data_IF_773251375112
#
_entry.id   IF_773251375112
#
_cell.length_a   1.000
_cell.length_b   1.000
_cell.length_c   1.000
_cell.angle_alpha   90.00
_cell.angle_beta   90.00
_cell.angle_gamma   90.00
#
_symmetry.space_group_name_H-M   'P 1'
#
loop_
_entity.id
_entity.type
_entity.pdbx_description
1 polymer ?
#
# COMPACT_ATOMS: atom_id res chain seq x y z
N UNK A 1 34.25 32.94 -15.79
CA UNK A 1 34.81 32.51 -14.33
C UNK A 1 33.45 32.30 -13.50
N UNK A 2 32.91 31.11 -14.18
CA UNK A 2 31.69 31.12 -13.05
C UNK A 2 31.93 30.86 -12.06
N UNK A 3 31.22 31.03 -11.08
CA UNK A 3 31.57 30.21 -9.53
C UNK A 3 30.57 29.43 -9.39
N UNK A 4 31.03 28.59 -9.40
CA UNK A 4 30.57 26.75 -8.46
C UNK A 4 29.51 27.61 -7.12
N UNK A 5 28.46 27.56 -6.74
CA UNK A 5 27.70 27.80 -5.66
C UNK A 5 27.86 26.33 -5.18
N UNK A 6 28.44 26.27 -3.90
CA UNK A 6 28.81 25.19 -3.17
C UNK A 6 28.01 24.24 -2.90
N UNK A 7 28.45 22.70 -2.85
CA UNK A 7 27.24 21.99 -2.00
C UNK A 7 26.73 22.24 -0.35
N UNK A 8 27.29 22.71 0.23
CA UNK A 8 27.25 22.98 1.45
C UNK A 8 26.02 24.43 1.99
N UNK A 9 25.40 25.27 1.25
CA UNK A 9 24.43 25.75 1.02
C UNK A 9 23.22 25.31 0.06
N UNK A 10 23.32 24.53 -0.62
CA UNK A 10 22.11 23.99 -0.60
C UNK A 10 21.66 22.82 0.41
N UNK A 11 22.50 21.76 0.70
CA UNK A 11 22.04 21.10 1.70
C UNK A 11 21.41 21.56 3.06
N UNK A 12 21.84 23.23 2.80
CA UNK A 12 21.79 24.21 4.34
C UNK A 12 19.68 24.59 3.93
N UNK A 13 19.56 24.98 3.21
CA UNK A 13 18.34 25.28 2.11
C UNK A 13 17.33 24.01 2.72
N UNK A 14 17.45 23.16 2.12
CA UNK A 14 16.23 21.98 2.45
C UNK A 14 16.14 21.55 4.00
N UNK A 15 17.37 21.70 4.66
CA UNK A 15 17.82 21.23 6.38
C UNK A 15 16.38 22.95 6.87
N UNK A 16 16.59 24.04 6.21
CA UNK A 16 15.95 24.88 7.26
C UNK A 16 14.40 24.77 6.27
N UNK A 17 14.44 24.55 5.49
CA UNK A 17 12.55 24.23 4.70
C UNK A 17 11.96 23.08 5.75
N UNK A 18 12.39 22.27 6.00
CA UNK A 18 12.40 20.26 6.66
C UNK A 18 12.91 20.31 8.40
N UNK A 19 13.16 21.70 8.54
CA UNK A 19 13.63 21.63 10.17
C UNK A 19 12.72 21.22 10.89
N UNK A 20 11.32 21.53 10.97
CA UNK A 20 10.19 21.04 11.82
C UNK A 20 9.61 19.56 11.60
N UNK A 21 10.04 18.73 10.40
CA UNK A 21 10.00 17.23 9.86
C UNK A 21 10.11 16.44 10.59
N UNK A 22 11.59 16.39 11.71
CA UNK A 22 12.20 15.25 12.24
C UNK A 22 13.56 15.12 12.09
N UNK A 23 14.24 14.08 12.46
CA UNK A 23 15.58 13.64 12.25
C UNK A 23 15.77 13.71 10.96
N UNK A 24 17.31 14.46 10.17
CA UNK A 24 17.76 14.58 9.28
C UNK A 24 18.18 13.13 8.28
N UNK A 25 17.92 12.07 9.07
CA UNK A 25 17.78 10.34 8.30
C UNK A 25 16.27 10.01 8.03
N UNK A 26 15.49 10.42 8.60
CA UNK A 26 13.86 10.79 8.52
C UNK A 26 13.44 11.26 7.22
N UNK A 27 14.28 12.69 7.21
CA UNK A 27 13.90 13.60 5.85
C UNK A 27 14.82 12.90 5.04
N UNK A 28 15.68 12.76 4.78
CA UNK A 28 17.23 12.44 4.04
C UNK A 28 16.42 10.75 3.27
N UNK A 29 15.43 9.66 4.11
CA UNK A 29 15.20 8.73 3.76
C UNK A 29 13.95 8.89 2.71
N UNK A 30 12.97 9.99 3.21
CA UNK A 30 11.60 10.74 2.39
C UNK A 30 12.11 11.01 0.79
N UNK A 31 13.12 11.91 0.92
CA UNK A 31 13.95 12.59 -0.45
C UNK A 31 14.11 11.93 -1.32
N UNK A 32 15.15 10.60 -0.82
CA UNK A 32 15.92 9.78 -1.19
C UNK A 32 14.71 8.41 -2.34
N UNK A 33 13.04 8.63 -1.46
CA UNK A 33 11.96 8.02 -1.98
C UNK A 33 11.43 8.47 -2.86
N UNK A 34 11.34 9.88 -3.55
CA UNK A 34 10.33 10.39 -4.13
C UNK A 34 11.28 10.86 -5.37
N UNK A 35 12.79 10.38 -5.98
CA UNK A 35 13.61 10.21 -7.21
C UNK A 35 13.01 9.12 -8.02
N UNK A 36 11.87 9.82 -8.45
CA UNK A 36 11.14 8.66 -9.63
C UNK A 36 10.78 9.94 -10.52
N UNK A 37 11.19 10.02 -12.11
CA UNK A 37 10.96 10.54 -12.94
C UNK A 37 9.64 10.31 -13.90
N UNK A 38 8.87 11.30 -13.89
CA UNK A 38 7.42 10.61 -14.88
C UNK A 38 7.78 10.92 -16.39
N UNK A 39 8.02 9.44 -16.74
CA UNK A 39 8.22 9.27 -18.91
C UNK A 39 7.37 10.32 -19.05
N UNK A 40 8.04 10.68 -20.41
CA UNK A 40 7.68 12.43 -21.36
C UNK A 40 6.75 11.35 -21.93
N UNK A 41 6.27 10.49 -22.06
CA UNK A 41 5.13 9.49 -23.16
C UNK A 41 3.52 9.67 -21.69
N UNK A 42 4.09 9.58 -20.73
CA UNK A 42 3.35 9.99 -19.40
C UNK A 42 2.73 10.87 -19.41
N UNK A 43 3.82 11.84 -19.01
CA UNK A 43 3.64 13.84 -19.20
C UNK A 43 2.42 13.94 -20.32
N UNK A 44 2.78 13.57 -21.43
CA UNK A 44 2.01 14.05 -22.52
C UNK A 44 0.40 13.47 -22.80
N UNK A 45 0.59 11.88 -22.35
CA UNK A 45 -0.74 11.40 -22.18
C UNK A 45 -1.54 12.05 -20.74
N UNK A 46 -0.69 12.31 -19.81
CA UNK A 46 -1.93 13.53 -18.75
C UNK A 46 -2.46 14.91 -19.68
N UNK A 47 -1.57 15.40 -20.30
CA UNK A 47 -2.38 16.69 -21.02
C UNK A 47 -2.91 16.63 -22.01
N UNK A 48 -2.81 15.32 -22.81
CA UNK A 48 -4.21 14.63 -23.38
C UNK A 48 -5.55 14.89 -23.00
N UNK A 49 -5.31 14.24 -22.07
CA UNK A 49 -6.50 13.90 -21.25
C UNK A 49 -7.40 15.35 -20.34
N UNK A 50 -6.00 16.51 -20.15
CA UNK A 50 -6.66 17.85 -19.62
C UNK A 50 -7.18 18.59 -21.01
N UNK A 51 -6.86 18.36 -21.93
CA UNK A 51 -7.16 19.19 -22.98
C UNK A 51 -8.46 18.11 -24.24
N UNK A 52 -9.06 17.29 -23.45
CA UNK A 52 -10.18 16.62 -23.86
C UNK A 52 -11.55 17.30 -23.10
N UNK A 53 -10.78 17.50 -21.99
CA UNK A 53 -12.14 18.28 -21.05
C UNK A 53 -12.16 19.61 -20.85
N UNK A 54 -10.91 20.56 -21.04
CA UNK A 54 -10.54 21.85 -21.05
C UNK A 54 -9.59 22.45 -22.04
N UNK A 55 -10.26 23.22 -22.83
CA UNK A 55 -9.86 23.68 -24.15
C UNK A 55 -8.82 24.96 -23.70
N UNK A 56 -8.78 25.57 -22.81
CA UNK A 56 -7.73 26.84 -21.74
C UNK A 56 -7.53 26.45 -20.94
N UNK A 57 -6.45 26.65 -20.47
CA UNK A 57 -6.06 26.25 -18.84
C UNK A 57 -5.53 27.64 -18.56
N UNK A 58 -6.13 28.32 -17.50
CA UNK A 58 -5.34 29.21 -16.88
C UNK A 58 -4.31 29.18 -16.32
N UNK A 59 -4.48 28.87 -14.68
CA UNK A 59 -3.16 28.53 -13.89
C UNK A 59 -3.19 26.78 -13.28
N UNK A 60 -1.91 26.43 -13.97
CA UNK A 60 -1.62 25.09 -13.40
C UNK A 60 -1.03 25.42 -12.16
N UNK A 61 -1.38 24.12 -11.61
CA UNK A 61 -0.56 23.88 -9.85
C UNK A 61 -0.12 22.55 -9.90
N UNK A 62 1.42 22.35 -9.68
CA UNK A 62 2.05 20.91 -9.57
C UNK A 62 2.48 21.06 -8.56
N UNK A 63 2.66 19.90 -7.25
CA UNK A 63 2.66 19.92 -5.59
C UNK A 63 4.03 19.04 -5.71
N UNK A 64 4.28 18.53 -7.19
CA UNK A 64 5.59 17.65 -6.76
C UNK A 64 6.08 17.67 -7.55
N UNK A 65 6.72 18.83 -7.90
CA UNK A 65 7.31 18.89 -9.91
C UNK A 65 8.31 18.36 -10.02
N UNK A 66 9.00 18.23 -9.06
CA UNK A 66 10.44 17.48 -9.74
C UNK A 66 11.08 18.62 -10.48
N UNK A 67 11.83 18.05 -11.31
CA UNK A 67 12.16 18.55 -12.53
C UNK A 67 11.36 19.36 -13.76
N UNK A 68 9.72 19.36 -13.07
CA UNK A 68 9.06 20.48 -13.40
C UNK A 68 8.54 20.34 -14.80
N UNK A 69 8.63 18.88 -15.37
CA UNK A 69 8.51 17.68 -16.93
C UNK A 69 7.30 18.69 -17.72
N UNK A 70 6.13 18.57 -16.39
CA UNK A 70 4.55 18.72 -16.51
C UNK A 70 4.98 20.18 -17.30
N UNK A 71 5.70 21.52 -16.77
CA UNK A 71 5.71 22.46 -17.66
C UNK A 71 5.65 22.74 -18.94
N UNK A 72 6.03 21.54 -19.64
CA UNK A 72 6.76 21.54 -21.19
C UNK A 72 5.60 21.48 -22.18
N UNK A 73 4.44 20.64 -21.29
CA UNK A 73 2.94 20.05 -21.93
C UNK A 73 2.14 21.78 -21.79
N UNK A 74 1.10 21.10 -22.67
CA UNK A 74 0.13 21.22 -22.75
C UNK A 74 -0.52 22.91 -23.07
N UNK A 75 -1.10 23.35 -23.00
CA UNK A 75 -1.75 25.06 -23.22
C UNK A 75 -1.79 25.64 -21.54
N UNK A 76 -1.12 26.53 -21.44
CA UNK A 76 -2.19 27.28 -20.17
C UNK A 76 -1.13 28.73 -20.27
N UNK A 77 -1.97 29.33 -19.66
CA UNK A 77 -1.77 30.97 -19.05
C UNK A 77 -0.62 31.03 -17.62
N UNK A 78 -0.60 30.27 -16.45
CA UNK A 78 0.37 30.20 -15.97
C UNK A 78 1.03 28.89 -15.25
N UNK A 79 1.92 28.17 -14.67
CA UNK A 79 2.18 27.11 -14.26
C UNK A 79 3.28 27.78 -13.40
N UNK A 80 2.79 26.80 -12.36
CA UNK A 80 3.79 27.00 -10.62
C UNK A 80 3.43 25.46 -10.12
N UNK A 81 5.28 24.86 -9.99
CA UNK A 81 5.37 23.67 -9.48
C UNK A 81 6.10 24.29 -8.35
N UNK A 82 5.86 22.95 -7.63
CA UNK A 82 6.38 23.48 -5.78
C UNK A 82 7.39 21.94 -5.72
N UNK A 83 8.89 22.17 -5.14
CA UNK A 83 9.74 20.94 -5.19
C UNK A 83 10.17 21.28 -4.37
N UNK A 84 10.43 20.48 -3.25
CA UNK A 84 11.54 20.40 -2.13
C UNK A 84 13.37 20.31 -2.10
N UNK A 85 13.12 19.80 -2.76
CA UNK A 85 14.50 19.49 -3.26
C UNK A 85 14.71 20.64 -4.28
N UNK A 86 16.47 21.61 -3.30
CA UNK A 86 16.75 22.67 -4.04
C UNK A 86 17.81 22.36 -5.22
N UNK A 87 17.68 21.04 -5.65
CA UNK A 87 18.57 20.42 -6.32
C UNK A 87 17.89 19.92 -7.87
N UNK A 88 16.94 19.86 -7.60
CA UNK A 88 15.94 19.16 -8.44
C UNK A 88 15.47 21.02 -9.41
N UNK A 89 15.64 21.81 -8.46
CA UNK A 89 15.11 23.45 -9.12
C UNK A 89 16.07 23.70 -9.09
N UNK A 90 17.46 23.59 -9.07
CA UNK A 90 18.70 23.86 -9.83
C UNK A 90 18.80 23.97 -11.22
N UNK A 91 19.02 24.70 -12.46
CA UNK A 91 19.36 24.88 -13.81
C UNK A 91 18.34 24.54 -14.48
N UNK A 92 17.07 24.12 -14.26
CA UNK A 92 15.85 23.94 -15.18
C UNK A 92 16.03 25.35 -16.12
N UNK A 93 15.66 24.90 -16.93
CA UNK A 93 15.04 26.17 -18.22
C UNK A 93 13.81 25.90 -18.70
N UNK A 94 12.60 26.57 -17.37
CA UNK A 94 11.90 26.54 -17.39
C UNK A 94 11.03 27.22 -18.75
N UNK A 95 10.01 26.95 -19.20
CA UNK A 95 8.61 27.98 -20.19
C UNK A 95 8.94 29.41 -19.63
N UNK A 96 8.56 30.73 -20.25
CA UNK A 96 8.36 32.13 -19.64
C UNK A 96 7.53 31.99 -18.61
N UNK A 97 6.17 31.21 -19.23
CA UNK A 97 4.86 31.30 -18.21
C UNK A 97 4.98 30.35 -16.89
N UNK A 98 6.26 29.37 -16.70
CA UNK A 98 6.43 28.43 -15.54
C UNK A 98 7.17 28.96 -14.53
N UNK A 99 7.12 28.67 -13.66
CA UNK A 99 8.11 28.71 -12.26
C UNK A 99 8.18 27.61 -11.32
N UNK A 100 8.79 27.46 -11.04
CA UNK A 100 9.29 26.24 -9.65
C UNK A 100 9.41 26.98 -8.30
N UNK A 101 8.73 26.84 -7.08
CA UNK A 101 9.20 27.27 -6.40
C UNK A 101 10.33 26.06 -5.41
N UNK A 102 10.82 26.30 -4.71
CA UNK A 102 11.42 25.87 -3.61
C UNK A 102 10.94 25.62 -2.62
N UNK A 103 9.78 25.02 -2.32
CA UNK A 103 9.07 24.96 -1.00
C UNK A 103 8.15 23.89 -0.70
N UNK A 104 7.47 23.64 0.60
CA UNK A 104 6.76 22.29 0.95
C UNK A 104 5.87 22.70 0.29
N UNK A 105 5.20 22.18 -0.34
CA UNK A 105 3.41 22.44 -1.28
C UNK A 105 2.47 22.44 0.17
N UNK A 106 2.69 21.93 1.02
CA UNK A 106 1.39 22.39 2.15
C UNK A 106 1.99 23.58 3.14
N UNK A 107 3.19 24.27 2.93
CA UNK A 107 3.32 25.59 3.20
C UNK A 107 2.49 26.88 2.62
N UNK A 108 1.99 26.82 1.89
CA UNK A 108 1.18 27.41 1.03
C UNK A 108 -0.48 27.74 0.82
N UNK A 109 -1.15 28.29 0.83
CA UNK A 109 -2.60 28.07 0.42
C UNK A 109 -3.13 28.72 -0.89
N UNK A 110 -3.06 27.92 -1.93
CA UNK A 110 -3.74 28.15 -3.14
C UNK A 110 -4.62 27.72 -3.39
N UNK A 111 -6.01 28.54 -3.74
CA UNK A 111 -6.99 28.10 -4.47
C UNK A 111 -8.05 28.18 -5.22
N UNK A 112 -6.78 28.66 -6.08
CA UNK A 112 -7.30 29.77 -7.17
C UNK A 112 -6.84 29.12 -8.55
N UNK A 113 -6.55 27.75 -8.94
CA UNK A 113 -5.50 26.89 -9.82
C UNK A 113 -7.32 25.82 -10.85
N UNK A 114 -6.76 26.57 -12.27
CA UNK A 114 -7.68 25.71 -12.97
C UNK A 114 -7.43 24.50 -12.91
N UNK A 115 -5.89 23.85 -13.06
CA UNK A 115 -6.34 22.86 -13.24
C UNK A 115 -4.28 22.09 -12.12
N UNK A 116 -4.60 20.76 -11.49
CA UNK A 116 -3.69 20.43 -10.76
C UNK A 116 -3.05 19.65 -11.44
N UNK A 117 -1.97 19.24 -11.90
CA UNK A 117 -1.41 17.98 -12.58
C UNK A 117 0.13 17.68 -12.11
N UNK A 118 0.30 16.03 -12.12
CA UNK A 118 1.58 15.97 -11.79
C UNK A 118 1.73 14.36 -11.32
N UNK A 119 2.56 14.17 -10.77
CA UNK A 119 3.26 12.83 -10.38
C UNK A 119 3.64 12.69 -8.75
N UNK A 120 2.51 13.01 -7.86
CA UNK A 120 2.80 13.47 -6.45
C UNK A 120 3.83 11.98 -5.76
N UNK A 121 4.36 12.39 -4.93
CA UNK A 121 5.41 11.17 -4.22
C UNK A 121 5.12 9.89 -3.74
N UNK A 122 5.52 8.76 -3.67
CA UNK A 122 5.35 7.58 -3.48
C UNK A 122 5.46 7.02 -2.37
N UNK A 123 5.90 7.70 -1.54
CA UNK A 123 6.79 7.60 -0.14
C UNK A 123 5.55 7.17 0.80
N UNK A 124 6.32 5.66 0.77
CA UNK A 124 5.24 4.97 2.28
C UNK A 124 4.83 5.36 3.54
N UNK A 125 3.55 5.35 4.14
CA UNK A 125 3.30 6.23 5.44
C UNK A 125 4.61 6.01 6.58
N UNK A 126 5.25 4.78 6.53
CA UNK A 126 6.01 4.40 7.90
C UNK A 126 7.37 5.01 7.38
N UNK A 127 7.82 5.86 6.00
CA UNK A 127 8.74 6.46 5.92
C UNK A 127 8.27 7.59 5.48
N UNK A 128 7.54 8.49 6.26
CA UNK A 128 7.40 9.77 6.34
C UNK A 128 7.69 10.52 7.50
N UNK A 129 8.58 11.52 7.62
CA UNK A 129 8.98 12.00 8.59
C UNK A 129 7.20 12.01 9.56
N UNK A 130 7.42 12.42 11.11
CA UNK A 130 6.68 12.59 11.98
C UNK A 130 6.04 14.05 11.29
N UNK A 131 6.93 14.90 12.18
CA UNK A 131 6.03 16.19 11.34
C UNK A 131 5.85 16.87 10.45
N UNK A 132 6.27 16.38 9.44
CA UNK A 132 6.33 16.61 7.84
C UNK A 132 4.41 16.10 7.78
N UNK A 133 3.49 14.83 8.18
CA UNK A 133 2.78 14.02 8.43
C UNK A 133 1.81 14.81 9.27
N UNK A 134 2.37 15.32 10.71
CA UNK A 134 1.10 15.99 11.44
C UNK A 134 0.90 17.58 10.98
N UNK A 135 1.21 18.23 10.02
CA UNK A 135 1.68 18.80 9.48
C UNK A 135 0.79 19.34 8.58
N UNK A 136 0.87 18.03 7.80
CA UNK A 136 0.52 18.21 6.28
C UNK A 136 -1.45 17.91 6.60
N UNK A 137 -1.36 16.96 7.79
CA UNK A 137 -2.39 16.89 8.42
C UNK A 137 -3.55 17.57 8.65
N UNK A 138 -2.83 18.84 9.48
CA UNK A 138 -3.86 20.25 10.06
C UNK A 138 -3.79 20.61 8.66
N UNK A 139 -3.01 20.92 7.64
CA UNK A 139 -3.79 22.02 6.74
C UNK A 139 -4.74 21.35 5.99
N UNK A 140 -4.61 19.87 6.22
CA UNK A 140 -6.00 19.23 5.27
C UNK A 140 -7.10 19.03 6.22
N UNK A 141 -7.11 18.81 7.12
CA UNK A 141 -7.50 19.39 8.20
C UNK A 141 -8.75 20.39 8.19
N UNK A 142 -8.20 21.70 8.36
CA UNK A 142 -8.20 23.09 7.92
C UNK A 142 -8.89 23.31 6.70
N UNK A 143 -8.36 22.65 5.73
CA UNK A 143 -8.55 23.08 4.31
C UNK A 143 -10.38 22.41 3.54
N UNK A 144 -10.23 20.89 3.86
CA UNK A 144 -11.42 19.90 3.63
C UNK A 144 -12.05 19.68 4.63
N UNK A 145 -11.55 19.72 5.89
CA UNK A 145 -12.28 18.81 7.06
C UNK A 145 -11.80 17.46 6.90
N UNK A 146 -11.55 16.53 6.23
CA UNK A 146 -10.57 15.50 6.36
C UNK A 146 -9.67 14.79 7.36
N UNK A 147 -9.83 14.01 7.98
CA UNK A 147 -8.74 13.09 8.89
C UNK A 147 -8.35 11.99 8.06
N UNK A 148 -6.81 12.39 7.64
CA UNK A 148 -6.19 11.40 6.71
C UNK A 148 -5.77 10.38 7.90
N UNK A 149 -5.99 9.00 7.55
CA UNK A 149 -5.31 8.04 8.38
C UNK A 149 -4.13 7.94 8.23
N UNK A 150 -3.28 7.63 9.41
CA UNK A 150 -2.11 7.01 9.55
C UNK A 150 -1.35 5.97 8.84
N UNK A 151 -2.25 5.90 8.28
CA UNK A 151 -1.68 4.21 6.82
C UNK A 151 -1.59 4.92 5.67
N UNK A 152 -1.89 6.54 5.19
CA UNK A 152 -1.67 7.00 4.45
C UNK A 152 -0.18 6.95 3.94
N UNK A 153 -0.04 7.10 2.62
CA UNK A 153 1.18 7.47 1.33
C UNK A 153 1.21 8.79 1.40
N UNK A 154 2.24 9.31 0.98
CA UNK A 154 2.65 10.61 0.54
C UNK A 154 1.63 11.11 -0.18
N UNK A 155 1.83 10.42 -2.11
CA UNK A 155 0.68 10.73 -2.93
C UNK A 155 -0.86 11.20 -2.63
N UNK A 156 -1.91 10.48 -1.16
CA UNK A 156 -2.97 10.66 -0.89
C UNK A 156 -3.16 11.74 -0.07
N UNK A 157 -1.85 12.52 0.49
CA UNK A 157 -1.99 13.86 0.76
C UNK A 157 -1.82 14.79 -0.28
N UNK A 158 -0.60 14.83 -1.08
CA UNK A 158 -0.54 15.77 -2.46
C UNK A 158 -2.15 15.66 -3.03
N UNK A 159 -2.89 14.38 -3.27
CA UNK A 159 -3.92 14.21 -3.66
C UNK A 159 -5.05 15.23 -2.84
N UNK A 160 -5.09 15.42 -1.99
CA UNK A 160 -6.25 16.01 -1.38
C UNK A 160 -5.56 17.33 -1.30
N UNK A 161 -4.37 17.89 -1.26
CA UNK A 161 -4.03 18.98 -1.10
C UNK A 161 -4.07 19.59 -2.91
N UNK A 162 -4.37 18.73 -3.89
CA UNK A 162 -4.36 19.45 -5.18
C UNK A 162 -5.73 19.43 -5.38
N UNK A 163 -6.82 18.76 -4.96
CA UNK A 163 -8.18 18.96 -4.62
C UNK A 163 -8.57 20.14 -3.70
N UNK A 164 -7.98 20.68 -2.86
CA UNK A 164 -8.22 21.72 -2.25
C UNK A 164 -7.68 22.92 -2.63
N UNK A 165 -6.48 22.99 -3.17
CA UNK A 165 -6.25 24.11 -4.16
C UNK A 165 -6.98 24.60 -5.79
N UNK A 166 -7.65 23.45 -6.30
CA UNK A 166 -8.33 23.47 -7.49
C UNK A 166 -9.65 24.95 -7.18
N UNK A 167 -9.97 25.80 -8.27
CA UNK A 167 -11.15 26.74 -8.70
C UNK A 167 -12.19 25.70 -8.21
N UNK A 168 -14.12 26.02 -8.09
CA UNK A 168 -14.66 25.26 -7.97
C UNK A 168 -15.51 24.23 -9.20
N UNK A 169 -14.56 24.49 -10.37
CA UNK A 169 -14.89 23.65 -11.62
C UNK A 169 -13.33 23.14 -12.16
N UNK A 170 -12.58 23.27 -11.04
CA UNK A 170 -10.98 23.02 -11.54
C UNK A 170 -11.03 21.43 -11.68
N UNK A 171 -9.94 21.10 -12.50
CA UNK A 171 -9.95 19.78 -13.01
C UNK A 171 -8.33 19.05 -12.00
N UNK A 172 -8.53 18.16 -11.62
CA UNK A 172 -7.30 17.24 -11.12
C UNK A 172 -6.84 16.21 -11.93
N UNK A 173 -5.47 15.90 -12.79
CA UNK A 173 -4.98 14.95 -13.19
C UNK A 173 -3.50 14.54 -12.83
N UNK A 174 -3.59 13.70 -11.69
CA UNK A 174 -2.48 13.23 -10.76
C UNK A 174 -2.26 11.70 -11.39
N UNK A 175 -1.19 11.22 -11.71
CA UNK A 175 -0.04 10.01 -11.84
C UNK A 175 -0.25 9.34 -10.41
N UNK A 176 -0.84 8.51 -10.22
CA UNK A 176 -0.75 7.70 -9.08
C UNK A 176 -1.04 6.29 -9.23
N UNK A 177 -1.02 5.30 -7.97
CA UNK A 177 -0.88 4.18 -7.98
C UNK A 177 -2.90 3.32 -8.41
N UNK A 178 -2.82 3.16 -9.20
CA UNK A 178 -4.38 2.33 -9.36
C UNK A 178 -4.88 1.61 -8.58
N UNK A 179 -4.72 1.04 -7.70
CA UNK A 179 -5.05 0.50 -6.78
C UNK A 179 -5.67 1.43 -5.42
N UNK A 180 -5.47 3.05 -6.00
CA UNK A 180 -5.96 3.62 -4.71
C UNK A 180 -7.71 3.43 -4.91
N UNK A 181 -8.25 3.35 -6.07
CA UNK A 181 -9.76 2.68 -6.42
C UNK A 181 -10.25 1.77 -5.81
N UNK A 182 -10.12 1.27 -4.78
CA UNK A 182 -10.15 -0.29 -3.89
C UNK A 182 -9.33 -0.02 -2.44
N UNK A 183 -8.17 0.68 -2.57
CA UNK A 183 -7.26 0.34 -1.11
C UNK A 183 -8.06 0.94 0.30
N UNK A 184 -8.29 0.23 1.35
CA UNK A 184 -8.83 0.79 2.27
C UNK A 184 -8.21 2.24 2.85
N UNK A 185 -6.96 2.52 3.06
CA UNK A 185 -6.45 3.47 3.10
C UNK A 185 -6.67 4.79 2.77
N UNK A 186 -6.72 4.74 1.15
CA UNK A 186 -7.22 5.67 0.21
C UNK A 186 -9.08 5.88 0.28
N UNK A 187 -9.94 5.11 1.02
CA UNK A 187 -10.96 5.05 1.37
C UNK A 187 -11.63 6.24 1.87
N UNK A 188 -11.21 7.22 2.67
CA UNK A 188 -11.48 8.70 3.20
C UNK A 188 -11.26 9.73 1.58
N UNK A 189 -9.98 9.54 1.20
CA UNK A 189 -10.17 10.74 0.03
C UNK A 189 -11.36 10.25 -0.97
N UNK A 190 -11.35 8.79 -1.04
CA UNK A 190 -12.67 8.38 -2.36
C UNK A 190 -14.30 8.71 -1.78
N UNK A 191 -14.55 8.63 -0.65
CA UNK A 191 -15.71 9.21 0.39
C UNK A 191 -15.68 10.64 0.23
N UNK A 192 -14.46 11.30 0.14
CA UNK A 192 -14.68 13.21 -0.04
C UNK A 192 -15.52 12.96 -1.07
N UNK A 193 -14.26 12.92 -2.56
CA UNK A 193 -14.76 12.90 -3.59
C UNK A 193 -16.16 12.38 -3.76
N UNK A 194 -16.95 11.55 -3.49
CA UNK A 194 -17.71 10.76 -4.06
C UNK A 194 -19.07 12.10 -3.02
N UNK A 195 -18.72 12.16 -1.80
CA UNK A 195 -19.89 13.49 -1.44
C UNK A 195 -19.98 14.66 -1.72
N UNK A 196 -18.61 14.91 -2.39
CA UNK A 196 -18.83 16.13 -3.44
C UNK A 196 -19.49 15.87 -4.99
N UNK A 197 -19.75 14.45 -5.12
CA UNK A 197 -20.51 13.84 -6.47
C UNK A 197 -19.78 14.68 -7.55
N UNK A 198 -18.22 14.80 -7.75
CA UNK A 198 -17.74 14.82 -9.08
C UNK A 198 -17.24 13.83 -9.54
N UNK A 199 -17.28 13.90 -10.81
CA UNK A 199 -16.97 13.34 -11.91
C UNK A 199 -15.34 12.23 -11.88
N UNK A 200 -14.99 10.97 -12.07
CA UNK A 200 -13.72 10.58 -12.02
C UNK A 200 -13.51 9.79 -13.00
N UNK A 201 -12.61 9.75 -13.84
CA UNK A 201 -12.09 9.35 -14.92
C UNK A 201 -10.82 8.50 -14.04
N UNK A 202 -10.66 7.02 -14.09
CA UNK A 202 -9.17 6.45 -14.03
C UNK A 202 -8.77 5.40 -15.24
N UNK A 203 -7.68 6.03 -15.69
CA UNK A 203 -7.26 5.29 -16.69
C UNK A 203 -5.54 4.29 -16.10
N UNK A 204 -5.91 3.53 -16.17
CA UNK A 204 -4.98 2.30 -15.57
C UNK A 204 -3.68 1.70 -16.86
N UNK A 205 -2.84 2.37 -16.80
CA UNK A 205 -1.38 2.16 -17.29
C UNK A 205 -1.18 0.74 -17.32
N UNK A 206 -0.11 -0.20 -18.61
CA UNK A 206 -0.16 -1.70 -18.37
C UNK A 206 1.57 -1.25 -18.12
N UNK A 207 1.78 -2.28 -17.33
CA UNK A 207 3.27 -2.07 -16.35
C UNK A 207 5.13 -2.14 -17.20
N UNK A 208 4.47 -1.34 -18.36
CA UNK A 208 5.53 -0.86 -18.94
C UNK A 208 6.14 0.69 -18.40
N UNK A 209 5.85 1.37 -17.91
CA UNK A 209 6.09 2.26 -17.62
C UNK A 209 6.94 2.90 -16.63
N UNK A 210 7.78 2.36 -15.49
CA UNK A 210 8.12 2.34 -14.20
C UNK A 210 8.97 1.07 -14.38
N UNK A 211 11.00 0.74 -14.70
CA UNK A 211 11.28 -0.16 -15.03
C UNK A 211 11.79 -0.57 -13.22
N UNK A 212 11.30 0.10 -11.92
CA UNK A 212 11.18 -0.28 -10.56
C UNK A 212 10.51 0.13 -9.63
N UNK A 213 9.29 -0.05 -10.18
CA UNK A 213 7.83 0.67 -9.52
C UNK A 213 7.02 -0.72 -9.46
N UNK A 214 6.85 -1.20 -8.03
CA UNK A 214 5.98 -2.74 -7.81
C UNK A 214 4.50 -2.15 -8.26
N UNK A 215 3.93 -1.19 -8.51
CA UNK A 215 2.64 -0.76 -8.79
C UNK A 215 2.21 -0.23 -9.71
N UNK A 216 1.40 -1.00 -10.28
CA UNK A 216 0.19 -0.58 -11.59
C UNK A 216 0.08 0.90 -11.24
N UNK A 217 0.70 2.08 -12.52
CA UNK A 217 -0.03 3.08 -12.45
C UNK A 217 -0.92 3.59 -13.36
N UNK A 218 -1.60 4.39 -12.92
CA UNK A 218 -2.92 4.84 -13.58
C UNK A 218 -2.89 6.92 -13.56
N UNK A 219 -3.27 7.54 -14.76
CA UNK A 219 -3.51 8.50 -15.07
C UNK A 219 -5.03 8.95 -14.26
N UNK A 220 -5.63 9.51 -13.32
CA UNK A 220 -6.70 10.08 -12.15
C UNK A 220 -7.08 11.32 -12.72
N UNK A 221 -8.05 11.87 -13.20
CA UNK A 221 -8.87 13.01 -13.58
C UNK A 221 -9.97 12.58 -12.81
N UNK A 222 -10.15 14.08 -11.65
CA UNK A 222 -10.98 14.05 -11.10
C UNK A 222 -11.88 15.81 -11.61
N UNK A 223 -13.13 15.71 -12.01
CA UNK A 223 -13.42 17.14 -12.66
C UNK A 223 -14.46 17.92 -11.90
N UNK A 224 -14.12 18.65 -11.11
CA UNK A 224 -14.76 19.46 -10.22
C UNK A 224 -16.56 20.21 -11.18
N UNK A 225 -16.23 20.61 -11.93
CA UNK A 225 -17.23 21.08 -12.78
C UNK A 225 -18.73 20.01 -12.97
N UNK A 226 -18.20 18.96 -13.18
CA UNK A 226 -19.24 17.55 -12.95
C UNK A 226 -19.50 16.96 -11.96
N UNK A 227 -20.83 17.36 -11.61
CA UNK A 227 -21.19 17.05 -10.71
C UNK A 227 -22.24 15.86 -10.65
N UNK A 228 -21.82 14.80 -11.57
CA UNK A 228 -22.53 13.73 -11.70
C UNK A 228 -22.47 12.54 -10.75
N UNK A 229 -21.40 12.64 -9.79
CA UNK A 229 -20.98 11.40 -9.45
C UNK A 229 -20.52 10.34 -9.99
N UNK A 230 -20.31 10.28 -11.41
CA UNK A 230 -19.92 9.10 -12.27
C UNK A 230 -18.61 8.48 -12.11
N UNK A 231 -18.10 7.39 -12.21
CA UNK A 231 -16.41 7.16 -12.02
C UNK A 231 -16.13 6.00 -13.07
N UNK A 232 -15.41 6.24 -14.09
CA UNK A 232 -15.48 5.83 -15.30
C UNK A 232 -14.09 5.06 -15.10
N UNK A 233 -13.70 4.07 -15.65
CA UNK A 233 -12.38 2.89 -15.79
C UNK A 233 -12.43 3.10 -16.80
N UNK A 234 -10.51 2.65 -17.31
CA UNK A 234 -10.13 2.45 -18.70
C UNK A 234 -8.76 1.34 -17.88
N UNK A 235 -8.87 0.73 -18.97
CA UNK A 235 -7.44 0.55 -19.12
C UNK A 235 -6.75 0.42 -20.64
N UNK A 236 -5.40 1.35 -20.46
CA UNK A 236 -4.19 0.88 -21.45
C UNK A 236 -4.20 0.13 -23.07
N UNK A 237 -4.22 0.06 -24.27
CA UNK A 237 -3.96 -1.10 -24.97
C UNK A 237 -2.24 -0.67 -24.62
N UNK A 238 -1.98 -2.06 -25.87
CA UNK A 238 -0.65 -1.95 -25.80
C UNK A 238 -0.35 -0.80 -27.22
N UNK A 239 -1.21 -0.34 -28.05
CA UNK A 239 -1.21 0.58 -28.94
C UNK A 239 -1.13 2.04 -28.26
N UNK A 240 -1.51 2.09 -26.87
CA UNK A 240 -1.35 3.63 -26.07
C UNK A 240 -2.66 4.13 -26.36
N UNK A 241 -4.05 3.12 -26.95
CA UNK A 241 -5.10 3.67 -26.62
C UNK A 241 -5.64 2.91 -24.97
N UNK A 242 -7.13 3.75 -24.92
CA UNK A 242 -7.72 2.98 -23.75
C UNK A 242 -9.02 2.89 -23.61
N UNK A 243 -9.82 0.89 -23.31
CA UNK A 243 -10.61 0.37 -23.24
C UNK A 243 -11.59 0.49 -21.65
N UNK A 244 -13.07 0.55 -22.26
CA UNK A 244 -13.26 1.30 -20.72
C UNK A 244 -13.44 -0.16 -20.08
N UNK A 245 -13.59 -0.21 -19.23
CA UNK A 245 -13.61 -1.18 -17.77
C UNK A 245 -15.08 -0.76 -17.30
N UNK A 246 -15.59 -2.28 -16.70
CA UNK A 246 -16.51 -2.37 -16.46
C UNK A 246 -16.70 -1.92 -14.84
N UNK A 247 -15.80 -1.88 -14.29
CA UNK A 247 -15.51 -1.68 -12.76
C UNK A 247 -14.14 -1.79 -12.37
N UNK A 248 -13.57 -1.10 -11.80
CA UNK A 248 -12.21 -0.87 -11.18
C UNK A 248 -11.28 -2.52 -11.37
N UNK A 249 -12.12 -3.63 -11.10
CA UNK A 249 -11.53 -4.84 -11.00
C UNK A 249 -11.22 -5.23 -12.51
N UNK A 250 -12.20 -4.67 -13.57
CA UNK A 250 -12.41 -4.72 -14.87
C UNK A 250 -13.37 -6.20 -15.46
N UNK A 251 -14.69 -6.58 -14.09
CA UNK A 251 -15.21 -7.38 -14.71
C UNK A 251 -16.66 -6.46 -13.75
N UNK A 252 -18.22 -6.95 -14.55
CA UNK A 252 -19.54 -6.87 -13.68
C UNK A 252 -19.27 -6.99 -12.67
N UNK A 253 -19.18 -8.76 -12.05
CA UNK A 253 -18.66 -8.53 -10.45
C UNK A 253 -18.35 -7.45 -9.50
N UNK A 254 -17.19 -6.60 -9.88
CA UNK A 254 -16.97 -5.44 -9.18
C UNK A 254 -15.87 -6.07 -8.13
N UNK A 255 -15.28 -4.90 -7.35
CA UNK A 255 -14.41 -5.16 -6.56
C UNK A 255 -15.00 -6.22 -5.07
N UNK A 256 -14.68 -7.21 -4.57
CA UNK A 256 -15.23 -7.76 -2.97
C UNK A 256 -15.00 -6.46 -2.37
N UNK A 257 -16.53 -6.38 -1.45
CA UNK A 257 -16.63 -5.64 -0.45
C UNK A 257 -15.80 -5.78 0.55
N UNK A 258 -15.68 -5.31 1.91
CA UNK A 258 -15.17 -4.72 3.01
C UNK A 258 -16.18 -5.14 4.03
N UNK A 259 -15.58 -6.37 4.97
CA UNK A 259 -16.69 -6.73 6.44
C UNK A 259 -15.36 -6.38 6.88
N UNK A 260 -15.55 -5.63 8.09
CA UNK A 260 -14.87 -5.32 9.77
C UNK A 260 -14.96 -6.24 10.22
N UNK A 261 -14.52 -6.83 11.30
CA UNK A 261 -14.36 -8.12 12.41
C UNK A 261 -15.26 -7.50 13.40
N UNK A 262 -15.49 -6.30 13.29
CA UNK A 262 -16.21 -5.49 14.45
C UNK A 262 -17.92 -6.38 14.16
N UNK A 263 -17.89 -6.78 12.49
CA UNK A 263 -19.65 -7.01 12.02
C UNK A 263 -19.43 -8.09 11.39
N UNK A 264 -18.38 -9.61 11.79
CA UNK A 264 -18.72 -10.77 11.92
C UNK A 264 -19.56 -11.31 13.00
N UNK A 265 -20.24 -11.92 13.14
CA UNK A 265 -21.01 -12.39 13.87
C UNK A 265 -20.08 -13.68 15.09
N UNK A 266 -20.11 -13.43 16.67
CA UNK A 266 -19.51 -14.14 17.69
C UNK A 266 -19.82 -15.67 16.74
N UNK A 267 -18.56 -15.99 16.64
CA UNK A 267 -18.89 -17.85 16.56
C UNK A 267 -18.54 -18.19 15.13
N UNK A 268 -18.92 -17.13 14.19
CA UNK A 268 -18.95 -17.73 13.03
C UNK A 268 -17.49 -17.46 12.15
N UNK A 269 -17.18 -17.70 11.46
CA UNK A 269 -15.68 -18.55 10.64
C UNK A 269 -15.05 -16.55 10.22
N UNK A 270 -13.71 -16.69 10.57
CA UNK A 270 -13.56 -15.07 10.61
C UNK A 270 -11.76 -15.72 9.94
N UNK A 271 -11.62 -15.37 9.02
CA UNK A 271 -9.89 -14.50 8.56
C UNK A 271 -9.63 -13.42 9.69
N UNK A 272 -8.66 -13.78 9.70
CA UNK A 272 -7.28 -13.10 10.69
C UNK A 272 -5.76 -12.90 9.88
N UNK A 273 -5.22 -11.67 9.81
CA UNK A 273 -3.72 -11.24 9.65
C UNK A 273 -2.94 -12.50 10.67
N UNK A 274 -1.62 -13.02 9.91
CA UNK A 274 -1.02 -13.52 10.62
C UNK A 274 -0.12 -12.51 11.55
N UNK A 275 0.33 -13.01 12.82
CA UNK A 275 1.49 -12.23 13.62
C UNK A 275 2.34 -11.72 12.90
N UNK A 276 2.84 -10.51 12.87
CA UNK A 276 3.77 -8.96 12.71
C UNK A 276 4.72 -9.44 14.00
N UNK A 277 6.19 -10.38 14.29
CA UNK A 277 6.60 -10.54 15.30
C UNK A 277 7.30 -9.66 15.38
N UNK A 278 7.09 -8.34 14.51
CA UNK A 278 8.69 -7.72 14.46
C UNK A 278 9.36 -7.52 13.49
N UNK A 279 10.38 -9.10 13.50
CA UNK A 279 11.73 -9.72 12.84
C UNK A 279 11.09 -10.78 12.69
N UNK A 280 11.35 -10.87 11.47
CA UNK A 280 10.95 -13.01 11.17
C UNK A 280 12.46 -13.75 11.33
N UNK A 281 13.53 -12.64 11.38
CA UNK A 281 14.36 -12.98 10.79
C UNK A 281 15.33 -14.02 12.18
N UNK A 282 14.65 -13.56 13.07
CA UNK A 282 14.68 -14.34 14.08
C UNK A 282 14.12 -14.73 15.34
N UNK A 283 12.94 -14.27 15.15
CA UNK A 283 11.76 -14.91 15.93
C UNK A 283 10.69 -15.91 15.72
N UNK A 284 11.67 -15.97 13.55
CA UNK A 284 11.25 -17.77 13.54
C UNK A 284 12.44 -17.83 13.09
N UNK A 285 12.87 -19.21 13.07
CA UNK A 285 13.53 -20.43 13.05
C UNK A 285 13.35 -21.15 11.80
N UNK A 286 14.27 -21.68 11.28
CA UNK A 286 14.70 -23.12 10.55
C UNK A 286 15.04 -24.17 11.77
N UNK A 287 14.95 -25.42 11.44
CA UNK A 287 15.02 -26.57 11.92
C UNK A 287 16.40 -26.91 12.14
N UNK A 288 17.62 -25.70 11.51
CA UNK A 288 18.71 -26.14 11.40
C UNK A 288 19.59 -24.81 12.78
N UNK A 289 18.69 -23.81 12.75
CA UNK A 289 18.84 -22.84 13.74
C UNK A 289 18.34 -23.20 15.41
N UNK A 290 17.34 -24.11 14.99
CA UNK A 290 16.33 -24.29 16.33
C UNK A 290 17.29 -25.39 17.03
N UNK A 291 17.89 -25.95 16.47
CA UNK A 291 18.47 -27.45 16.98
C UNK A 291 20.19 -26.79 17.48
N UNK A 292 20.78 -26.21 16.62
CA UNK A 292 21.79 -25.24 17.28
C UNK A 292 21.42 -24.36 18.31
N UNK A 293 21.37 -23.88 18.17
CA UNK A 293 20.38 -23.16 19.73
C UNK A 293 19.77 -23.77 20.62
N UNK A 294 19.69 -25.30 20.93
CA UNK A 294 19.59 -25.89 22.06
C UNK A 294 17.84 -26.30 22.00
N UNK A 295 16.94 -25.52 21.39
CA UNK A 295 15.45 -24.81 21.41
C UNK A 295 14.26 -26.08 21.05
N UNK A 296 14.05 -26.36 22.58
CA UNK A 296 12.90 -27.39 22.67
C UNK A 296 11.18 -27.13 22.15
N UNK A 297 10.57 -27.79 20.80
CA UNK A 297 9.61 -28.20 20.33
C UNK A 297 8.56 -28.13 21.69
N UNK A 298 8.04 -27.25 21.30
CA UNK A 298 6.33 -27.19 22.35
C UNK A 298 7.37 -26.36 23.83
N UNK A 299 8.38 -26.44 24.13
CA UNK A 299 8.71 -25.51 25.33
C UNK A 299 9.40 -24.27 24.81
N UNK A 300 10.21 -24.11 24.21
CA UNK A 300 10.97 -22.75 23.03
C UNK A 300 10.60 -22.34 22.03
N UNK A 301 10.02 -23.22 21.20
CA UNK A 301 9.14 -22.59 19.77
C UNK A 301 8.17 -23.88 19.31
N UNK A 302 7.77 -23.27 18.69
CA UNK A 302 6.02 -23.73 17.97
C UNK A 302 6.04 -23.26 16.69
N UNK A 303 5.37 -25.01 15.58
CA UNK A 303 5.23 -24.68 14.36
C UNK A 303 4.58 -23.13 13.64
N UNK A 304 5.29 -22.54 12.81
CA UNK A 304 4.67 -21.58 12.20
C UNK A 304 4.56 -21.43 10.68
N UNK A 305 3.94 -20.47 10.02
CA UNK A 305 3.96 -20.53 8.80
C UNK A 305 4.27 -19.35 8.06
N UNK A 306 5.25 -18.89 7.29
CA UNK A 306 5.24 -17.59 6.65
C UNK A 306 4.89 -17.18 5.70
N UNK A 307 4.68 -18.22 4.71
CA UNK A 307 4.65 -18.20 3.71
C UNK A 307 4.15 -19.76 3.13
N UNK A 308 3.40 -19.96 1.86
CA UNK A 308 2.50 -20.92 1.46
C UNK A 308 3.10 -21.15 -0.22
N UNK A 309 3.93 -20.09 -0.49
CA UNK A 309 4.89 -20.60 -1.81
C UNK A 309 5.16 -21.53 -2.20
N UNK A 310 5.92 -22.25 -1.18
CA UNK A 310 6.32 -23.49 -1.12
C UNK A 310 5.69 -24.32 -1.27
N UNK A 311 4.55 -24.72 -1.08
CA UNK A 311 3.62 -25.98 -1.08
C UNK A 311 2.91 -26.17 -2.93
N UNK A 312 3.06 -27.06 -3.17
CA UNK A 312 2.29 -27.88 -4.15
C UNK A 312 1.16 -27.45 -4.29
N UNK A 313 0.62 -26.61 -5.57
CA UNK A 313 -0.95 -26.29 -5.58
C UNK A 313 -2.34 -27.36 -5.30
N UNK A 314 -1.65 -28.36 -5.46
CA UNK A 314 -2.67 -29.21 -5.17
C UNK A 314 -2.85 -29.86 -3.73
N UNK A 315 -1.86 -29.58 -2.75
CA UNK A 315 -1.43 -29.85 -1.26
C UNK A 315 -3.04 -29.20 -0.56
N UNK A 316 -3.66 -30.16 0.05
CA UNK A 316 -5.00 -29.46 1.15
C UNK A 316 -4.99 -29.37 2.18
N UNK A 317 -4.00 -30.19 2.49
CA UNK A 317 -3.94 -30.60 4.04
C UNK A 317 -1.98 -30.21 4.42
N UNK A 318 -1.66 -29.42 5.75
CA UNK A 318 -0.44 -29.75 6.44
C UNK A 318 -0.50 -30.60 7.54
N UNK A 319 0.05 -31.16 7.14
CA UNK A 319 0.14 -32.94 7.98
C UNK A 319 1.74 -32.81 8.44
N UNK A 320 2.38 -33.34 9.41
CA UNK A 320 3.70 -33.66 9.67
C UNK A 320 4.19 -33.86 9.22
N UNK A 321 3.95 -34.53 7.84
CA UNK A 321 4.89 -35.63 6.89
C UNK A 321 4.98 -34.22 5.84
N UNK A 322 3.93 -33.62 4.76
CA UNK A 322 4.13 -32.55 4.30
C UNK A 322 5.20 -31.03 4.96
N UNK A 323 4.61 -31.14 6.16
CA UNK A 323 5.08 -29.73 7.12
C UNK A 323 6.84 -30.28 7.00
N UNK A 324 7.36 -31.45 7.51
CA UNK A 324 8.71 -32.03 7.08
C UNK A 324 9.10 -32.27 6.33
N UNK A 325 8.64 -32.40 5.25
CA UNK A 325 8.86 -32.45 3.63
C UNK A 325 8.90 -31.17 2.65
N UNK A 326 8.09 -29.81 3.17
CA UNK A 326 8.46 -28.69 2.57
C UNK A 326 8.64 -27.57 3.26
N UNK A 327 8.84 -27.91 4.72
CA UNK A 327 9.16 -26.97 5.25
C UNK A 327 10.94 -27.25 6.50
N UNK A 328 10.74 -27.87 7.15
CA UNK A 328 11.46 -28.80 8.00
C UNK A 328 12.93 -29.15 7.02
N UNK A 329 13.03 -29.90 6.50
CA UNK A 329 14.06 -30.67 5.66
C UNK A 329 14.78 -29.61 4.60
N UNK A 330 14.01 -28.99 4.04
CA UNK A 330 14.73 -27.57 3.10
C UNK A 330 14.87 -26.59 4.06
N UNK A 331 15.08 -26.19 5.25
CA UNK A 331 15.76 -25.33 6.13
C UNK A 331 14.49 -23.82 5.96
N UNK A 332 13.45 -24.17 5.21
CA UNK A 332 12.84 -23.15 5.48
C UNK A 332 12.68 -22.43 7.16
N UNK A 333 11.93 -21.18 7.50
CA UNK A 333 12.00 -20.37 8.62
C UNK A 333 10.04 -21.30 9.19
N UNK A 334 10.47 -21.98 9.90
CA UNK A 334 9.21 -23.14 10.13
C UNK A 334 9.09 -23.33 12.17
N UNK A 335 9.60 -22.53 12.24
CA UNK A 335 9.21 -22.77 14.00
C UNK A 335 8.91 -21.15 14.41
N UNK A 336 8.48 -20.25 15.15
CA UNK A 336 7.83 -19.32 15.89
C UNK A 336 8.65 -19.60 17.50
N UNK A 337 9.60 -18.65 17.47
CA UNK A 337 9.49 -18.83 19.14
C UNK A 337 8.31 -18.38 20.31
N UNK A 338 8.54 -19.21 21.45
CA UNK A 338 7.72 -18.85 22.08
C UNK A 338 7.57 -17.59 23.30
N UNK A 339 6.57 -17.24 23.85
CA UNK A 339 6.66 -15.89 24.44
C UNK A 339 5.63 -15.93 25.44
N UNK A 340 4.80 -17.21 25.99
CA UNK A 340 3.70 -17.20 26.45
C UNK A 340 4.23 -18.36 27.63
N UNK A 341 5.00 -18.50 27.59
CA UNK A 341 6.12 -19.65 29.12
C UNK A 341 6.92 -18.93 28.95
N UNK A 342 7.36 -19.10 30.48
CA UNK A 342 8.51 -19.33 31.19
C UNK A 342 9.68 -19.21 30.23
N UNK A 343 10.58 -18.36 30.14
CA UNK A 343 11.92 -18.78 28.98
C UNK A 343 12.59 -19.82 29.22
N UNK A 344 13.03 -21.10 29.10
CA UNK A 344 14.15 -22.00 29.31
C UNK A 344 15.42 -20.65 29.33
N UNK A 345 17.07 -21.77 29.85
CA UNK A 345 18.23 -21.10 29.84
C UNK A 345 18.61 -20.89 28.46
N UNK A 346 18.10 -21.94 27.31
CA UNK A 346 18.18 -22.15 25.95
C UNK A 346 17.94 -20.91 25.54
N UNK A 347 16.47 -20.75 25.53
CA UNK A 347 15.84 -19.88 24.79
C UNK A 347 16.38 -17.89 25.26
N UNK A 348 16.61 -17.84 26.62
CA UNK A 348 17.36 -16.81 27.03
C UNK A 348 18.67 -16.68 26.59
N UNK A 349 19.16 -17.85 26.61
CA UNK A 349 20.83 -17.22 25.98
C UNK A 349 20.97 -16.98 24.48
N UNK A 350 19.83 -17.26 23.63
CA UNK A 350 19.41 -17.12 22.55
C UNK A 350 18.98 -16.02 21.82
N UNK A 351 18.11 -15.23 22.74
CA UNK A 351 17.74 -13.96 22.66
C UNK A 351 18.63 -13.13 23.37
N UNK A 352 19.32 -13.26 24.03
CA UNK A 352 20.69 -12.87 24.35
C UNK A 352 21.66 -12.43 23.67
N UNK A 353 22.06 -13.34 22.99
CA UNK A 353 23.29 -13.39 21.82
C UNK A 353 22.54 -13.06 20.69
N UNK A 354 21.28 -11.93 20.30
CA UNK A 354 20.56 -11.81 18.75
C UNK A 354 21.49 -10.23 18.83
N UNK A 355 22.02 -10.11 17.95
CA UNK A 355 23.11 -8.66 17.66
C UNK A 355 21.29 -7.35 17.35
N UNK A 356 21.92 -6.57 18.24
CA UNK A 356 21.14 -5.50 17.83
C UNK A 356 20.30 -5.05 16.47
N UNK A 357 20.78 -4.96 15.80
CA UNK A 357 21.01 -4.75 14.09
C UNK A 357 19.90 -5.52 13.31
N UNK A 358 19.18 -6.71 13.82
CA UNK A 358 18.48 -7.52 14.02
C UNK A 358 16.85 -7.13 14.12
N UNK A 359 17.08 -6.19 15.07
CA UNK A 359 15.43 -6.32 15.67
C UNK A 359 15.13 -4.90 15.84
N UNK A 360 16.14 -3.90 14.75
CA UNK A 360 15.47 -2.55 14.94
C UNK A 360 14.55 -1.87 13.93
N UNK A 361 13.67 -2.88 14.35
CA UNK A 361 12.38 -2.32 13.84
C UNK A 361 11.14 -1.51 14.82
N UNK A 362 10.24 -0.91 14.45
CA UNK A 362 9.59 0.15 15.02
C UNK A 362 8.88 -0.94 15.98
N UNK A 363 8.12 -2.06 15.68
CA UNK A 363 7.73 -2.83 15.97
C UNK A 363 8.40 -3.66 17.57
N UNK A 364 9.77 -3.76 16.39
CA UNK A 364 10.42 -4.09 18.12
C UNK A 364 10.74 -3.42 19.42
N UNK A 365 11.07 -2.42 18.35
CA UNK A 365 11.56 -0.80 19.52
C UNK A 365 10.56 -0.51 20.29
N UNK A 366 9.43 -0.86 20.03
CA UNK A 366 8.18 0.01 21.05
C UNK A 366 8.03 -1.11 21.55
N UNK A 367 8.41 -1.95 22.39
CA UNK A 367 7.90 -3.11 23.13
C UNK A 367 9.67 -2.91 24.61
N UNK A 368 8.93 -3.37 25.91
CA UNK A 368 9.43 -3.43 26.78
C UNK A 368 10.64 -4.58 26.15
N UNK A 369 10.73 -5.33 25.57
CA UNK A 369 11.17 -6.52 25.76
C UNK A 369 11.04 -7.04 23.93
N UNK A 370 12.08 -6.59 22.85
CA UNK A 370 11.78 -6.16 21.46
C UNK A 370 11.36 -7.40 20.88
N UNK A 371 11.54 -8.93 21.64
CA UNK A 371 11.14 -10.42 21.34
C UNK A 371 10.03 -10.66 20.97
N UNK A 372 9.22 -9.71 22.94
CA UNK A 372 7.80 -10.30 23.30
C UNK A 372 7.00 -10.02 22.72
N UNK A 373 5.48 -10.82 22.22
CA UNK A 373 4.74 -10.48 21.55
C UNK A 373 3.34 -11.36 22.38
N UNK A 374 1.96 -11.32 21.90
CA UNK A 374 0.97 -11.76 22.59
C UNK A 374 0.89 -13.30 21.32
N UNK A 375 1.16 -14.29 21.81
CA UNK A 375 1.16 -15.80 20.36
C UNK A 375 -0.10 -16.06 20.59
N UNK A 376 -0.38 -15.82 18.75
CA UNK A 376 -1.35 -16.01 18.15
C UNK A 376 -1.65 -17.65 18.86
N UNK A 377 -3.54 -17.53 18.50
CA UNK A 377 -4.10 -19.37 18.61
C UNK A 377 -3.57 -19.31 17.16
N UNK A 378 -4.27 -21.09 17.15
CA UNK A 378 -3.94 -21.94 15.72
C UNK A 378 -5.14 -21.67 15.23
N UNK A 379 -5.28 -21.35 14.11
CA UNK A 379 -6.03 -21.56 12.81
C UNK A 379 -6.59 -22.98 12.38
N UNK A 380 -7.14 -23.11 12.25
CA UNK A 380 -7.70 -24.34 11.04
C UNK A 380 -7.44 -24.65 10.20
N UNK A 381 -7.38 -23.18 9.28
CA UNK A 381 -6.94 -23.12 7.74
C UNK A 381 -6.22 -21.93 7.96
N UNK A 382 -4.63 -21.89 7.38
CA UNK A 382 -3.87 -21.15 7.01
C UNK A 382 -4.28 -20.61 5.56
N UNK A 383 -4.01 -19.22 4.86
CA UNK A 383 -4.39 -19.06 3.69
C UNK A 383 -3.51 -18.16 3.26
N UNK A 384 -2.78 -17.76 2.27
CA UNK A 384 -1.91 -17.07 1.49
C UNK A 384 -2.73 -15.32 1.30
N UNK A 385 -2.07 -14.27 1.77
CA UNK A 385 -2.79 -13.01 1.04
C UNK A 385 -2.47 -12.63 -0.14
N UNK A 386 -1.28 -13.12 -1.11
CA UNK A 386 -1.26 -13.18 -2.55
C UNK A 386 -1.41 -13.96 -3.49
N UNK A 387 -1.65 -13.77 -4.25
CA UNK A 387 -1.33 -14.54 -5.06
C UNK A 387 -1.83 -14.52 -6.49
N UNK A 388 -1.82 -15.43 -7.63
CA UNK A 388 -2.14 -14.95 -9.19
C UNK A 388 -3.33 -16.12 -9.95
N UNK A 389 -3.51 -17.39 -9.04
CA UNK A 389 -4.43 -18.33 -9.71
C UNK A 389 -6.00 -17.82 -9.66
N UNK A 390 -6.92 -18.19 -9.57
CA UNK A 390 -8.08 -17.83 -9.36
C UNK A 390 -8.63 -18.09 -7.99
N UNK A 391 -7.63 -18.40 -6.73
CA UNK A 391 -8.30 -18.14 -5.52
C UNK A 391 -7.22 -18.05 -4.68
N UNK A 392 -6.55 -17.16 -3.68
CA UNK A 392 -5.51 -17.58 -2.64
C UNK A 392 -5.19 -19.01 -2.25
N UNK A 393 -4.20 -19.67 -2.56
CA UNK A 393 -3.83 -21.05 -1.55
C UNK A 393 -4.27 -21.04 -0.44
N UNK A 394 -4.46 -21.80 -0.16
CA UNK A 394 -5.02 -22.35 1.24
C UNK A 394 -4.99 -23.90 1.95
N UNK A 395 -4.36 -24.20 2.59
CA UNK A 395 -4.23 -25.13 3.50
C UNK A 395 -4.81 -25.77 4.62
N UNK A 396 -5.88 -26.84 5.16
CA UNK A 396 -6.06 -27.53 6.51
C UNK A 396 -4.89 -27.06 7.14
N UNK A 397 -5.14 -26.66 8.84
CA UNK A 397 -3.73 -27.08 9.58
C UNK A 397 -3.63 -28.07 10.47
N UNK A 398 -3.24 -29.08 9.86
CA UNK A 398 -3.07 -30.16 10.88
C UNK A 398 -2.21 -30.29 12.01
N UNK A 399 -0.95 -29.50 11.45
CA UNK A 399 0.43 -29.25 12.14
C UNK A 399 0.32 -28.61 13.37
N UNK A 400 -0.85 -27.70 13.34
CA UNK A 400 -1.23 -26.73 14.32
C UNK A 400 0.05 -25.52 14.44
N UNK A 401 -0.09 -25.20 12.92
CA UNK A 401 1.32 -24.06 12.69
C UNK A 401 0.59 -22.38 13.11
N UNK A 402 1.06 -21.91 13.21
CA UNK A 402 0.72 -20.34 13.77
C UNK A 402 0.67 -19.84 12.24
N UNK A 403 0.07 -18.97 12.19
CA UNK A 403 -0.14 -18.11 10.35
C UNK A 403 1.07 -16.74 11.09
N UNK A 404 1.70 -16.55 10.28
CA UNK A 404 2.64 -15.25 10.62
C UNK A 404 2.99 -14.89 9.15
N UNK A 405 3.14 -13.43 9.49
CA UNK A 405 3.43 -12.29 8.37
C UNK A 405 2.29 -12.44 7.09
N UNK A 406 3.02 -12.54 6.04
CA UNK A 406 1.92 -12.67 4.59
C UNK A 406 1.49 -13.98 4.45
N UNK A 407 0.64 -14.74 5.57
CA UNK A 407 -0.13 -15.70 5.89
C UNK A 407 -1.57 -15.16 6.59
N UNK A 408 -2.70 -15.61 6.42
CA UNK A 408 -3.54 -15.11 7.61
C UNK A 408 -3.90 -16.65 8.00
N UNK A 409 -4.66 -16.86 9.12
CA UNK A 409 -5.32 -17.86 9.47
C UNK A 409 -6.86 -17.19 9.55
N UNK A 410 -7.69 -18.47 9.38
CA UNK A 410 -9.37 -18.71 9.22
C UNK A 410 -9.57 -19.57 10.74
N UNK A 411 -10.06 -19.22 11.40
CA UNK A 411 -10.91 -19.50 12.71
C UNK A 411 -12.48 -19.84 12.85
N UNK A 412 -12.85 -20.69 14.43
CA UNK A 412 -13.74 -20.98 13.88
C UNK A 412 -14.86 -21.37 12.77
N UNK A 413 -13.72 -22.94 12.43
CA UNK A 413 -14.29 -23.21 10.60
C UNK A 413 -14.94 -25.05 10.96
N UNK A 414 -15.47 -24.89 10.83
CA UNK A 414 -15.73 -26.71 10.79
C UNK A 414 -14.98 -27.86 9.93
N UNK A 415 -15.28 -29.00 9.51
CA UNK A 415 -13.87 -29.50 9.16
C UNK A 415 -14.66 -29.47 7.52
N UNK A 416 -16.34 -29.39 7.23
CA UNK A 416 -16.42 -28.95 6.25
C UNK A 416 -16.64 -27.57 5.64
N UNK A 417 -16.73 -26.26 6.19
CA UNK A 417 -16.35 -25.20 6.09
C UNK A 417 -14.89 -25.27 5.52
N UNK A 418 -13.69 -26.02 6.54
CA UNK A 418 -11.77 -26.06 5.77
C UNK A 418 -11.73 -26.62 4.78
N UNK A 419 -12.80 -27.47 4.19
CA UNK A 419 -13.03 -28.12 3.00
C UNK A 419 -12.71 -27.21 1.69
N UNK A 420 -14.04 -26.81 1.98
CA UNK A 420 -14.70 -25.46 1.21
C UNK A 420 -13.74 -24.21 1.06
N UNK A 421 -13.29 -23.83 2.05
CA UNK A 421 -12.53 -23.10 1.99
C UNK A 421 -11.33 -23.23 1.21
N UNK A 422 -10.39 -24.23 1.36
CA UNK A 422 -9.32 -24.49 0.79
C UNK A 422 -9.44 -24.59 -0.76
N UNK A 423 -11.08 -25.62 -0.98
CA UNK A 423 -11.32 -25.70 -2.81
C UNK A 423 -11.62 -24.13 -2.92
N UNK A 424 -11.25 -23.12 -2.49
CA UNK A 424 -11.11 -21.87 -3.09
C UNK A 424 -13.12 -21.13 -2.88
N UNK A 425 -13.64 -21.62 -1.69
CA UNK A 425 -14.95 -21.70 -1.45
C UNK A 425 -16.10 -22.10 -2.63
N UNK A 426 -15.88 -23.33 -2.83
CA UNK A 426 -16.38 -24.12 -4.18
C UNK A 426 -15.89 -23.63 -5.60
N UNK A 427 -14.58 -23.14 -5.94
CA UNK A 427 -14.13 -22.93 -7.03
C UNK A 427 -14.21 -21.38 -7.64
N UNK A 428 -14.21 -20.34 -6.78
CA UNK A 428 -14.50 -19.36 -7.10
C UNK A 428 -13.53 -18.58 -7.54
N UNK A 429 -13.48 -17.85 -8.78
CA UNK A 429 -11.94 -17.22 -9.05
C UNK A 429 -12.68 -15.67 -8.61
N UNK A 430 -11.56 -15.43 -8.13
CA UNK A 430 -10.77 -13.94 -8.15
C UNK A 430 -10.56 -13.24 -8.74
N UNK A 431 -10.20 -13.34 -9.55
CA UNK A 431 -9.29 -12.86 -10.27
C UNK A 431 -9.38 -11.33 -11.11
N UNK A 432 -10.95 -11.19 -11.05
CA UNK A 432 -12.05 -9.77 -11.62
C UNK A 432 -12.29 -9.69 -10.67
N UNK A 433 -12.14 -9.94 -9.16
CA UNK A 433 -12.59 -9.33 -7.73
C UNK A 433 -11.59 -8.77 -6.90
N UNK A 434 -10.46 -8.88 -7.62
CA UNK A 434 -8.99 -8.05 -6.70
C UNK A 434 -8.77 -7.76 -7.96
N UNK A 435 -8.81 -6.23 -7.23
CA UNK A 435 -7.61 -5.47 -8.52
C UNK A 435 -5.88 -5.71 -8.18
N UNK A 436 -5.39 -6.15 -9.23
CA UNK A 436 -4.13 -6.34 -9.40
C UNK A 436 -3.41 -5.61 -9.00
N UNK A 437 -2.08 -6.00 -8.29
CA UNK A 437 -0.69 -4.92 -8.38
C UNK A 437 -0.52 -5.47 -10.04
N UNK A 438 1.36 -4.75 -10.03
CA UNK A 438 2.21 -5.30 -11.07
C UNK A 438 2.48 -6.81 -11.14
N UNK A 439 2.67 -7.19 -12.36
CA UNK A 439 2.83 -8.66 -12.77
C UNK A 439 1.75 -9.95 -12.81
N UNK A 440 0.20 -8.93 -12.08
CA UNK A 440 -0.99 -10.27 -12.25
C UNK A 440 -0.85 -10.84 -10.80
N UNK A 441 -0.43 -9.98 -9.80
CA UNK A 441 -0.32 -10.54 -8.67
C UNK A 441 -1.23 -9.50 -7.81
N UNK A 442 -2.22 -10.47 -7.16
CA UNK A 442 -3.24 -9.62 -6.31
C UNK A 442 -3.06 -10.08 -5.05
N UNK A 443 -3.55 -9.30 -4.22
CA UNK A 443 -3.29 -9.23 -2.66
C UNK A 443 -5.08 -9.27 -2.09
N UNK A 444 -5.27 -10.69 -1.28
CA UNK A 444 -6.72 -10.28 -0.97
C UNK A 444 -6.51 -9.30 0.66
N UNK A 445 -7.19 -8.21 0.92
CA UNK A 445 -7.06 -8.38 2.47
C UNK A 445 -8.42 -9.10 3.35
N UNK A 446 -7.86 -9.32 4.74
CA UNK A 446 -8.63 -9.60 5.49
C UNK A 446 -9.71 -9.50 5.40
N UNK A 447 -10.47 -8.19 5.39
CA UNK A 447 -11.80 -7.54 5.41
C UNK A 447 -12.52 -8.07 4.10
N UNK A 448 -11.99 -8.50 3.05
CA UNK A 448 -12.54 -8.68 2.18
C UNK A 448 -12.43 -10.31 2.27
N UNK A 449 -11.60 -11.11 2.58
CA UNK A 449 -11.66 -12.51 2.72
C UNK A 449 -12.87 -13.24 3.97
N UNK A 450 -12.93 -12.17 4.94
CA UNK A 450 -14.10 -12.30 5.78
C UNK A 450 -15.74 -11.87 4.74
N UNK A 451 -15.82 -10.95 3.88
CA UNK A 451 -16.69 -10.68 3.33
C UNK A 451 -17.47 -12.14 2.66
N UNK A 452 -16.44 -12.67 2.01
CA UNK A 452 -16.42 -14.03 1.54
C UNK A 452 -17.29 -14.97 2.20
N UNK A 453 -16.18 -15.09 3.25
CA UNK A 453 -15.94 -16.22 4.83
C UNK A 453 -17.99 -15.98 4.78
N UNK A 454 -18.51 -14.60 5.29
CA UNK A 454 -19.77 -14.46 5.54
C UNK A 454 -20.58 -15.22 4.44
N UNK A 455 -20.52 -14.47 3.35
CA UNK A 455 -21.40 -14.24 2.18
C UNK A 455 -21.80 -16.01 2.16
N UNK A 456 -20.60 -16.73 2.31
CA UNK A 456 -20.68 -17.62 2.01
C UNK A 456 -21.65 -18.77 3.17
N UNK A 457 -21.43 -18.92 4.36
CA UNK A 457 -21.52 -19.31 5.37
C UNK A 457 -22.18 -18.61 6.56
N UNK A 458 -23.07 -17.88 6.28
CA UNK A 458 -24.02 -17.28 7.00
C UNK A 458 -25.24 -17.08 6.54
N UNK A 459 -25.77 -18.68 5.78
CA UNK A 459 -26.83 -18.97 5.41
C UNK A 459 -27.31 -20.50 5.57
N UNK A 460 -26.75 -20.83 6.93
CA UNK A 460 -27.00 -22.02 7.41
C UNK A 460 -27.63 -22.19 8.85
N UNK A 461 -28.07 -20.96 9.02
CA UNK A 461 -29.01 -20.59 10.33
C UNK A 461 -30.18 -20.48 10.21
N UNK A 462 -30.87 -20.71 9.25
CA UNK A 462 -32.83 -20.24 8.65
C UNK A 462 -33.15 -21.36 8.03
N UNK A 463 -33.15 -22.80 8.07
CA UNK A 463 -33.40 -23.68 7.98
C UNK A 463 -33.38 -24.61 9.43
N UNK A 464 -34.32 -24.29 9.79
CA UNK A 464 -34.88 -24.70 11.15
C UNK A 464 -35.81 -24.80 11.21
#
# INVERSE_FOLDING_TARGET
MTMDCEPAVKARQVIDLTRDWGDWNSVSLYLDRCQVDTPSELVEATWVHVGLLRSRVGKVLDLGAGDARFAFGGNYSEYVGYEIDGDRCADVKLPPNARLLNRCAFSDDVDNADVCIGNPPFVRNQDLPAGWREQASKVLQRRLGIHVSGLANAWQYFFLQALASLKGDGLCALVIPYEWVSRPSARALRTFIEEQRWEVKVYRLVDTTFDSVLTTSSITIVDKAKRTGKWSYFEETADGDYLPLSSPSGSSAGVISYVKRSDIPEGAPRAVRGLSPGTQKVLTLTEGERVRSGLVIGRDVVPCITTLRTLPGDLRELDDAAFKKHYRSPGQKCWLIRTDVSQSAALRCYLNAVPAEQYQTATCLERENWWEFKMPPVPGVLIAQSFKGEFPKGVRNAVGARAVGGVSGVFNVTVEQMVAIVGGLDGQDLRDRVVAHSNGLRKIEINQLNALLLAKFSSVASRG
#
